data_IF_684009286534
#
_entry.id   IF_684009286534
#
_cell.length_a   1.000
_cell.length_b   1.000
_cell.length_c   1.000
_cell.angle_alpha   90.00
_cell.angle_beta   90.00
_cell.angle_gamma   90.00
#
_symmetry.space_group_name_H-M   'P 1'
#
loop_
_entity.id
_entity.type
_entity.pdbx_description
1 polymer ?
#
# COMPACT_ATOMS: atom_id res chain seq x y z
N UNK A 1 9.85 -4.71 5.95
CA UNK A 1 8.59 -4.83 6.35
C UNK A 1 9.50 -5.77 7.64
N UNK A 2 8.77 -5.59 9.10
CA UNK A 2 8.92 -6.03 10.56
C UNK A 2 8.01 -7.68 10.25
N UNK A 3 9.21 -8.80 10.44
CA UNK A 3 8.20 -9.98 10.78
C UNK A 3 7.58 -9.75 11.76
N UNK A 4 7.52 -9.46 12.86
CA UNK A 4 5.60 -9.13 13.73
C UNK A 4 4.71 -9.03 13.28
N UNK A 5 4.86 -8.62 11.81
CA UNK A 5 3.08 -8.29 11.19
C UNK A 5 2.94 -9.29 10.02
N UNK A 6 3.72 -10.33 10.09
CA UNK A 6 3.05 -11.50 9.44
C UNK A 6 2.56 -12.68 10.23
N UNK A 7 1.38 -13.22 9.18
CA UNK A 7 0.65 -13.98 9.52
C UNK A 7 1.42 -15.36 10.49
N UNK A 8 0.86 -15.87 11.30
CA UNK A 8 1.79 -16.77 12.19
C UNK A 8 1.32 -18.49 11.85
N UNK A 9 0.02 -18.10 11.21
CA UNK A 9 -0.67 -19.03 10.18
C UNK A 9 -1.42 -19.26 9.19
N UNK A 10 -2.02 -19.86 8.87
CA UNK A 10 -3.29 -19.91 7.91
C UNK A 10 -4.56 -19.92 8.19
N UNK A 11 -4.60 -20.74 9.23
CA UNK A 11 -5.85 -20.77 10.17
C UNK A 11 -5.80 -19.20 10.69
N UNK A 12 -5.24 -18.85 11.03
CA UNK A 12 -5.34 -17.60 11.91
C UNK A 12 -5.42 -16.30 10.98
N UNK A 13 -5.08 -16.33 9.78
CA UNK A 13 -5.32 -15.47 8.24
C UNK A 13 -6.14 -15.54 7.90
N UNK A 14 -7.14 -16.59 7.15
CA UNK A 14 -8.75 -16.98 7.27
C UNK A 14 -9.43 -16.69 8.64
N UNK A 15 -9.37 -16.66 9.99
CA UNK A 15 -10.10 -16.28 10.44
C UNK A 15 -9.97 -14.46 10.85
N UNK A 16 -8.93 -13.64 10.12
CA UNK A 16 -8.78 -12.24 9.96
C UNK A 16 -9.67 -12.20 8.72
N UNK A 17 -9.69 -12.87 7.93
CA UNK A 17 -10.20 -12.66 6.88
C UNK A 17 -12.08 -12.87 7.12
N UNK A 18 -12.45 -14.22 7.44
CA UNK A 18 -13.43 -13.95 8.13
C UNK A 18 -14.20 -13.15 9.19
N UNK A 19 -13.20 -12.59 9.68
CA UNK A 19 -13.82 -11.11 10.44
C UNK A 19 -13.62 -9.94 9.75
N UNK A 20 -12.74 -9.61 9.23
CA UNK A 20 -12.71 -7.96 8.26
C UNK A 20 -13.81 -8.45 7.22
N UNK A 21 -14.18 -9.53 6.37
CA UNK A 21 -14.66 -9.43 5.43
C UNK A 21 -16.29 -8.81 5.93
N UNK A 22 -16.35 -9.51 7.35
CA UNK A 22 -17.60 -9.61 7.66
C UNK A 22 -17.69 -8.01 7.98
N UNK A 23 -17.06 -7.47 9.02
CA UNK A 23 -17.20 -5.94 8.93
C UNK A 23 -17.06 -5.16 7.79
N UNK A 24 -16.60 -5.37 6.64
CA UNK A 24 -16.59 -4.44 5.54
C UNK A 24 -17.29 -4.85 4.81
N UNK A 25 -18.19 -5.20 5.24
CA UNK A 25 -19.68 -6.34 3.98
C UNK A 25 -19.13 -6.78 3.04
N UNK A 26 -17.75 -7.36 2.66
CA UNK A 26 -17.28 -7.41 1.50
C UNK A 26 -18.00 -8.62 0.36
N UNK A 27 -18.39 -8.09 -0.49
CA UNK A 27 -18.64 -8.94 -1.73
C UNK A 27 -18.06 -10.35 -1.91
N UNK A 28 -16.63 -10.62 -1.53
CA UNK A 28 -15.88 -11.73 -1.49
C UNK A 28 -15.28 -11.47 -0.81
N UNK A 29 -15.00 -13.24 -0.64
CA UNK A 29 -13.81 -14.49 0.70
C UNK A 29 -12.84 -14.64 0.30
N UNK A 30 -12.31 -13.71 0.55
CA UNK A 30 -10.80 -13.98 1.01
C UNK A 30 -10.53 -14.99 1.47
N UNK A 31 -8.77 -15.81 0.40
CA UNK A 31 -8.36 -16.65 0.35
C UNK A 31 -6.89 -16.55 0.94
N UNK A 32 -6.55 -17.78 2.32
CA UNK A 32 -5.36 -17.36 2.71
C UNK A 32 -4.87 -18.90 1.98
N UNK A 33 -5.24 -19.33 1.09
CA UNK A 33 -3.67 -20.40 0.41
C UNK A 33 -2.99 -19.85 0.02
N UNK A 34 -2.40 -18.52 -0.64
CA UNK A 34 -1.38 -17.60 -0.87
C UNK A 34 -0.18 -17.74 0.39
N UNK A 35 -1.03 -18.10 1.53
CA UNK A 35 0.57 -18.13 2.82
C UNK A 35 1.53 -18.98 2.67
N UNK A 36 2.37 -18.45 2.89
CA UNK A 36 3.91 -19.44 2.98
C UNK A 36 4.32 -19.20 4.65
N UNK A 37 4.99 -20.26 5.12
CA UNK A 37 5.22 -20.49 6.11
C UNK A 37 6.72 -20.04 6.43
N UNK A 38 6.96 -18.91 7.72
CA UNK A 38 8.42 -19.37 7.82
C UNK A 38 9.13 -17.68 7.12
N UNK A 39 8.26 -17.09 6.01
CA UNK A 39 8.63 -16.27 5.36
C UNK A 39 8.84 -14.84 6.48
N UNK A 40 9.94 -13.85 6.52
CA UNK A 40 10.13 -12.70 6.62
C UNK A 40 9.13 -11.60 6.29
N UNK A 41 9.42 -11.67 5.44
CA UNK A 41 8.29 -10.04 4.17
C UNK A 41 7.93 -11.16 2.84
N UNK A 42 6.78 -10.52 2.73
CA UNK A 42 6.39 -10.86 0.89
C UNK A 42 6.81 -9.71 0.05
N UNK A 43 8.17 -10.39 -0.54
CA UNK A 43 9.27 -9.25 -0.95
C UNK A 43 9.09 -9.46 -2.16
N UNK A 44 9.13 -10.56 -2.75
CA UNK A 44 8.87 -10.73 -4.47
C UNK A 44 7.33 -9.82 -5.12
N UNK A 45 5.87 -9.85 -4.28
CA UNK A 45 5.02 -8.94 -5.12
C UNK A 45 5.11 -7.41 -4.84
N UNK A 46 5.64 -7.14 -3.58
CA UNK A 46 5.95 -5.49 -3.43
C UNK A 46 6.94 -5.08 -4.15
N UNK A 47 8.04 -6.10 -3.98
CA UNK A 47 9.09 -5.36 -5.73
C UNK A 47 8.53 -5.50 -6.63
N UNK A 48 8.03 -6.32 -7.49
CA UNK A 48 7.47 -6.36 -8.49
C UNK A 48 6.21 -4.96 -8.56
N UNK A 49 5.71 -4.73 -7.67
CA UNK A 49 4.33 -3.18 -8.06
C UNK A 49 5.48 -2.57 -7.98
N UNK A 50 6.56 -2.40 -6.87
CA UNK A 50 7.58 -1.28 -7.03
C UNK A 50 8.65 -0.68 -8.54
N UNK A 51 8.50 -2.10 -9.17
CA UNK A 51 9.27 -2.17 -10.57
C UNK A 51 8.35 -1.57 -11.13
N UNK A 52 7.39 -1.56 -11.46
CA UNK A 52 6.20 -1.53 -12.42
C UNK A 52 6.22 -0.16 -12.71
N UNK A 53 6.35 1.23 -11.52
CA UNK A 53 6.38 2.37 -11.45
C UNK A 53 7.61 2.96 -12.25
N UNK A 54 8.41 1.75 -12.56
CA UNK A 54 9.85 2.34 -13.46
C UNK A 54 9.19 2.14 -14.63
N UNK A 55 8.31 1.28 -15.02
CA UNK A 55 8.24 1.24 -16.57
C UNK A 55 6.30 1.82 -16.88
N UNK A 56 6.72 3.43 -15.68
CA UNK A 56 5.57 4.02 -16.38
C UNK A 56 4.06 3.71 -15.64
N UNK A 57 4.36 2.68 -14.85
CA UNK A 57 2.91 2.90 -14.00
C UNK A 57 2.40 3.67 -13.13
N UNK A 58 1.67 4.79 -13.14
CA UNK A 58 1.19 5.31 -12.16
C UNK A 58 0.15 5.45 -10.87
N UNK A 59 -0.38 4.15 -11.18
CA UNK A 59 -1.85 4.29 -10.08
C UNK A 59 -1.22 2.63 -9.64
N UNK A 60 -2.18 2.00 -8.77
CA UNK A 60 -2.40 1.03 -8.11
C UNK A 60 -2.76 -0.10 -8.49
N UNK A 61 -2.81 -0.35 -9.64
CA UNK A 61 -3.34 -1.10 -10.67
C UNK A 61 -2.93 -2.42 -10.38
N UNK A 62 -1.15 -2.10 -10.72
CA UNK A 62 -0.55 -3.64 -10.69
C UNK A 62 -0.55 -4.37 -8.96
N UNK A 63 -0.75 -3.58 -7.96
CA UNK A 63 -0.86 -4.13 -6.47
C UNK A 63 -2.24 -4.75 -6.73
N UNK A 64 -2.98 -4.15 -6.99
CA UNK A 64 -4.50 -4.56 -7.11
C UNK A 64 -4.81 -6.32 -7.58
N UNK A 65 -4.23 -6.29 -9.11
CA UNK A 65 -3.99 -7.65 -9.97
C UNK A 65 -3.22 -8.43 -8.65
N UNK A 66 -2.03 -8.32 -8.27
CA UNK A 66 -0.97 -9.00 -7.39
C UNK A 66 -1.75 -9.94 -6.48
N UNK A 67 -2.71 -8.37 -5.28
CA UNK A 67 -3.29 -9.18 -4.13
C UNK A 67 -4.64 -9.52 -4.55
N UNK A 68 -5.64 -9.72 -5.84
CA UNK A 68 -6.47 -10.36 -6.48
C UNK A 68 -6.18 -11.95 -7.05
N UNK A 69 -4.89 -12.10 -7.36
CA UNK A 69 -4.37 -13.54 -7.27
C UNK A 69 -3.92 -13.89 -5.77
N UNK A 70 -3.17 -13.45 -5.27
CA UNK A 70 -3.31 -13.92 -3.89
C UNK A 70 -4.15 -14.05 -2.99
N UNK A 71 -5.25 -13.34 -2.51
CA UNK A 71 -5.78 -12.58 -1.58
C UNK A 71 -7.25 -13.63 -2.22
N UNK A 72 -7.62 -13.76 -3.61
CA UNK A 72 -9.24 -13.79 -4.02
C UNK A 72 -8.77 -15.41 -4.67
N UNK A 73 -7.74 -15.41 -5.53
CA UNK A 73 -7.27 -16.66 -6.05
C UNK A 73 -6.86 -17.90 -5.73
N UNK A 74 -6.09 -17.66 -4.11
CA UNK A 74 -5.13 -18.23 -3.41
C UNK A 74 -4.01 -18.60 -4.25
N UNK A 75 -3.18 -17.98 -5.07
CA UNK A 75 -1.65 -18.33 -5.61
C UNK A 75 -0.93 -17.79 -4.55
N UNK A 76 0.37 -18.49 -4.85
CA UNK A 76 1.51 -18.46 -3.72
C UNK A 76 2.31 -17.12 -4.44
N UNK A 77 1.62 -15.97 -4.27
CA UNK A 77 2.07 -14.47 -5.06
C UNK A 77 3.35 -14.16 -4.45
N UNK A 78 3.90 -14.43 -3.26
CA UNK A 78 5.22 -14.34 -2.68
C UNK A 78 6.28 -14.95 -3.57
N UNK A 79 6.29 -15.92 -4.44
CA UNK A 79 6.76 -16.38 -5.32
C UNK A 79 6.97 -15.94 -6.67
N UNK A 80 8.84 -14.86 -6.92
CA UNK A 80 8.62 -14.11 -7.79
C UNK A 80 7.65 -14.18 -9.24
N UNK A 81 7.73 -15.81 -9.96
CA UNK A 81 7.06 -16.03 -10.94
C UNK A 81 5.63 -15.25 -10.74
N UNK A 82 5.05 -15.99 -9.77
CA UNK A 82 3.93 -16.19 -9.61
C UNK A 82 3.48 -14.31 -9.57
N UNK A 83 4.23 -13.50 -8.88
CA UNK A 83 3.99 -12.33 -8.49
C UNK A 83 4.02 -11.16 -10.33
N UNK A 84 5.09 -11.62 -11.03
CA UNK A 84 5.24 -11.34 -12.40
C UNK A 84 4.33 -11.56 -13.24
N UNK A 85 3.88 -12.89 -13.28
CA UNK A 85 2.61 -13.41 -14.47
C UNK A 85 1.48 -12.49 -13.86
N UNK A 86 1.10 -12.49 -12.28
CA UNK A 86 -0.37 -11.60 -11.88
C UNK A 86 -0.06 -10.02 -12.63
N UNK A 87 0.94 -9.77 -12.37
CA UNK A 87 1.16 -8.29 -12.73
C UNK A 87 1.08 -8.03 -14.06
N UNK A 88 1.89 -9.20 -14.83
CA UNK A 88 1.79 -8.94 -16.71
C UNK A 88 0.41 -9.48 -17.05
N UNK A 89 -0.66 -10.53 -16.88
CA UNK A 89 -1.79 -10.67 -16.45
C UNK A 89 -2.55 -9.64 -16.75
N UNK A 90 -2.39 -8.89 -15.68
CA UNK A 90 -3.40 -7.59 -15.31
C UNK A 90 -2.83 -6.34 -15.91
N UNK A 91 -1.89 -5.93 -16.10
CA UNK A 91 -1.32 -4.43 -16.54
C UNK A 91 -0.14 -4.96 -18.13
N UNK A 92 -0.54 -3.97 -18.92
CA UNK A 92 0.62 -4.61 -20.52
C UNK A 92 1.85 -4.05 -20.41
N UNK A 93 2.35 -5.08 -19.59
CA UNK A 93 3.83 -5.02 -18.78
C UNK A 93 4.75 -6.07 -19.68
N UNK A 94 5.97 -5.76 -19.99
CA UNK A 94 6.99 -6.99 -20.17
C UNK A 94 7.71 -7.86 -18.95
N UNK A 95 7.25 -8.79 -19.46
CA UNK A 95 7.49 -10.13 -18.02
C UNK A 95 9.19 -10.25 -17.64
N UNK A 96 9.63 -10.49 -18.66
CA UNK A 96 11.19 -10.08 -18.16
C UNK A 96 12.07 -8.72 -17.85
N UNK A 97 11.59 -7.39 -18.25
CA UNK A 97 11.94 -6.77 -17.94
C UNK A 97 11.65 -6.00 -16.75
N UNK A 98 10.31 -6.78 -16.26
CA UNK A 98 9.53 -6.59 -14.98
C UNK A 98 10.42 -6.84 -14.19
N UNK A 99 10.76 -8.30 -14.32
CA UNK A 99 10.99 -9.49 -13.20
C UNK A 99 13.06 -8.75 -12.96
N UNK A 100 13.45 -7.97 -13.54
CA UNK A 100 14.97 -8.14 -14.41
C UNK A 100 14.90 -6.27 -12.84
N UNK A 101 14.08 -5.56 -13.14
CA UNK A 101 13.86 -4.45 -12.49
C UNK A 101 13.59 -4.54 -10.98
N UNK A 102 12.35 -6.04 -10.69
CA UNK A 102 12.29 -6.04 -9.67
C UNK A 102 12.91 -6.42 -8.83
N UNK A 103 14.24 -6.94 -9.09
CA UNK A 103 15.55 -7.86 -8.54
C UNK A 103 16.65 -6.89 -8.61
N UNK A 104 16.08 -5.60 -8.98
CA UNK A 104 17.54 -5.00 -9.23
C UNK A 104 17.42 -4.10 -7.56
N UNK A 105 18.84 -3.68 -7.52
CA UNK A 105 19.40 -3.08 -6.12
C UNK A 105 18.66 -1.44 -6.32
N UNK A 106 18.59 -1.21 -7.07
CA UNK A 106 17.88 0.32 -7.26
C UNK A 106 16.29 -0.16 -6.62
N UNK A 107 15.59 -0.91 -6.96
CA UNK A 107 14.28 -1.14 -6.19
C UNK A 107 14.21 -2.08 -4.82
N UNK A 108 15.22 -2.43 -4.71
CA UNK A 108 15.33 -2.79 -3.12
C UNK A 108 15.33 -1.26 -2.37
N UNK A 109 16.60 -0.69 -2.61
CA UNK A 109 17.26 0.29 -1.81
C UNK A 109 15.99 1.03 -1.41
N UNK A 110 14.85 1.62 -2.89
CA UNK A 110 13.77 2.48 -3.03
C UNK A 110 12.97 2.06 -1.54
N UNK A 111 12.62 0.62 -1.79
CA UNK A 111 11.37 0.14 -1.16
C UNK A 111 12.35 -0.21 0.47
N UNK A 112 13.35 -0.18 0.97
CA UNK A 112 13.69 -0.06 2.30
C UNK A 112 13.41 1.44 2.75
N UNK A 113 14.13 2.10 1.71
CA UNK A 113 13.43 3.77 2.44
C UNK A 113 12.55 3.64 2.63
N UNK A 114 11.15 3.26 1.92
CA UNK A 114 10.08 3.89 2.36
C UNK A 114 9.54 2.56 3.44
N UNK A 115 10.24 2.13 3.38
CA UNK A 115 9.47 1.26 4.62
C UNK A 115 10.37 1.99 5.90
N UNK A 116 11.64 2.23 5.51
CA UNK A 116 12.47 3.50 7.01
C UNK A 116 11.14 4.61 7.27
N UNK A 117 11.18 5.09 6.00
CA UNK A 117 10.21 6.50 6.66
C UNK A 117 9.12 6.30 7.12
N UNK A 118 8.11 4.86 6.69
CA UNK A 118 6.97 4.64 7.23
C UNK A 118 7.26 4.01 8.71
N UNK A 119 8.25 3.67 9.02
CA UNK A 119 9.10 3.14 10.47
C UNK A 119 8.88 4.36 11.10
N UNK A 120 9.50 5.43 10.58
CA UNK A 120 9.98 6.54 11.32
C UNK A 120 8.58 7.06 11.94
N UNK A 121 6.86 7.18 11.46
CA UNK A 121 5.92 7.82 11.85
C UNK A 121 5.40 6.55 13.43
N UNK A 122 6.31 5.36 13.54
CA UNK A 122 6.44 4.73 14.66
C UNK A 122 4.43 4.55 14.25
N UNK A 123 3.93 3.74 13.56
CA UNK A 123 2.82 3.17 13.18
C UNK A 123 2.72 1.94 13.69
N UNK A 124 1.76 1.47 14.68
CA UNK A 124 1.92 -0.01 15.35
C UNK A 124 0.51 -0.69 14.49
N UNK A 125 -0.31 0.07 13.97
CA UNK A 125 -1.13 -0.75 13.09
C UNK A 125 -1.75 -0.33 11.67
N UNK A 126 -1.80 -1.64 10.79
CA UNK A 126 -2.25 -1.55 9.24
C UNK A 126 -3.89 -1.86 9.30
N UNK A 127 -4.54 -0.79 8.17
CA UNK A 127 -3.76 -0.08 7.25
C UNK A 127 -3.33 1.41 7.94
N UNK A 128 -2.66 2.08 7.54
CA UNK A 128 -2.42 3.44 8.02
C UNK A 128 -2.32 4.87 6.85
N UNK A 129 -2.31 5.22 7.04
CA UNK A 129 -3.09 7.01 6.35
C UNK A 129 -1.62 7.62 6.79
N UNK A 130 -1.04 8.37 5.91
CA UNK A 130 -0.83 9.85 6.20
C UNK A 130 -1.42 10.96 4.54
N UNK A 131 -2.19 12.24 5.46
CA UNK A 131 -2.52 12.67 4.48
C UNK A 131 -1.53 13.90 4.93
N UNK A 132 -0.92 14.73 3.92
CA UNK A 132 -0.81 15.75 3.97
C UNK A 132 -1.02 17.30 3.06
N UNK A 133 -0.92 18.39 3.62
CA UNK A 133 -1.74 19.31 2.95
C UNK A 133 -0.61 20.01 2.03
N UNK A 134 -0.47 20.84 1.06
CA UNK A 134 0.56 21.81 0.71
C UNK A 134 0.89 22.91 1.63
N UNK A 135 -0.18 23.54 2.79
CA UNK A 135 0.27 24.03 3.85
C UNK A 135 1.35 23.22 4.95
N UNK A 136 1.33 22.44 4.95
CA UNK A 136 2.32 21.65 6.01
C UNK A 136 1.28 20.99 7.01
N UNK A 137 0.36 21.01 6.95
CA UNK A 137 -0.71 20.07 7.76
C UNK A 137 -0.95 18.83 7.92
N UNK A 138 -0.61 18.15 8.34
CA UNK A 138 -0.66 16.50 8.69
C UNK A 138 -1.80 16.14 9.40
N UNK A 139 -2.56 14.72 8.71
CA UNK A 139 -3.43 13.82 9.56
C UNK A 139 -2.66 12.41 9.67
N UNK A 140 -2.41 11.64 10.72
CA UNK A 140 -2.12 10.30 10.20
C UNK A 140 -3.15 9.71 11.55
N UNK A 141 -3.49 8.36 10.50
CA UNK A 141 -4.30 7.71 10.60
C UNK A 141 -3.72 6.11 11.14
N UNK A 142 -3.73 5.54 12.05
CA UNK A 142 -3.08 3.91 12.40
C UNK A 142 -4.15 2.92 12.93
N UNK A 143 -4.58 1.81 11.92
CA UNK A 143 -5.70 1.14 11.45
C UNK A 143 -6.58 1.12 11.78
N UNK A 144 -6.81 2.36 11.17
CA UNK A 144 -8.72 2.91 10.68
C UNK A 144 -8.93 2.21 8.81
N UNK A 145 -9.60 1.86 8.69
CA UNK A 145 -10.32 0.76 7.38
C UNK A 145 -11.34 1.73 7.09
N UNK A 146 -11.91 2.26 7.18
CA UNK A 146 -13.02 2.52 6.95
C UNK A 146 -12.95 4.18 6.13
N UNK A 147 -13.24 4.82 5.36
CA UNK A 147 -13.42 5.73 4.60
C UNK A 147 -14.06 7.18 5.02
N UNK A 148 -14.69 7.02 5.91
CA UNK A 148 -15.70 8.44 6.37
C UNK A 148 -14.52 9.06 7.13
N UNK A 149 -13.94 8.45 8.30
CA UNK A 149 -12.71 9.42 8.55
C UNK A 149 -11.91 10.42 7.75
N UNK A 150 -11.37 9.57 6.48
CA UNK A 150 -10.42 9.87 5.66
C UNK A 150 -11.00 10.89 4.79
N UNK A 151 -12.30 10.59 4.26
CA UNK A 151 -13.08 12.02 4.03
C UNK A 151 -12.67 12.78 4.32
N UNK A 152 -13.37 13.10 5.69
CA UNK A 152 -13.94 14.09 6.47
C UNK A 152 -12.09 15.26 6.92
N UNK A 153 -11.09 14.18 6.89
CA UNK A 153 -10.06 14.79 7.25
C UNK A 153 -9.04 15.52 6.03
N UNK A 154 -9.84 15.01 4.87
CA UNK A 154 -9.17 15.39 3.40
C UNK A 154 -9.76 16.92 3.23
N UNK A 155 -11.38 16.50 3.25
CA UNK A 155 -12.02 17.92 3.28
C UNK A 155 -11.72 18.95 4.19
N UNK A 156 -10.66 18.89 5.49
CA UNK A 156 -10.96 19.92 6.27
C UNK A 156 -9.27 20.36 6.35
N UNK A 157 -8.45 19.52 5.52
CA UNK A 157 -7.40 19.92 5.05
C UNK A 157 -7.19 20.69 3.55
N UNK A 158 -8.31 20.62 2.87
CA UNK A 158 -8.61 21.27 1.43
C UNK A 158 -8.61 22.96 1.74
N UNK A 159 -9.83 22.51 2.65
CA UNK A 159 -10.94 23.63 2.90
C UNK A 159 -8.98 24.53 3.61
N UNK A 160 -8.47 24.50 4.72
CA UNK A 160 -7.53 24.92 5.36
C UNK A 160 -6.72 26.12 4.28
N UNK A 161 -6.45 24.71 3.20
CA UNK A 161 -5.33 25.06 2.03
C UNK A 161 -6.17 26.04 1.20
N UNK A 162 -7.14 25.73 0.98
CA UNK A 162 -8.00 26.92 0.25
C UNK A 162 -7.91 28.43 1.13
N UNK A 163 -8.29 28.42 2.22
CA UNK A 163 -8.50 29.72 2.80
C UNK A 163 -7.40 30.38 3.27
N UNK A 164 -5.93 29.49 3.33
CA UNK A 164 -4.57 30.31 3.19
C UNK A 164 -4.66 30.92 1.82
N UNK A 165 -4.87 30.10 0.60
CA UNK A 165 -4.17 30.59 -0.42
C UNK A 165 -5.01 31.65 -0.81
N UNK A 166 -6.69 31.86 -0.17
CA UNK A 166 -7.29 32.61 -0.55
C UNK A 166 -6.74 34.11 0.32
N UNK A 167 -6.39 34.24 1.32
CA UNK A 167 -5.84 35.24 2.64
C UNK A 167 -4.52 35.59 1.67
N UNK A 168 -3.64 34.54 1.39
CA UNK A 168 -2.12 35.25 0.93
C UNK A 168 -2.54 36.06 -0.40
N UNK A 169 -3.54 35.59 -1.16
CA UNK A 169 -4.00 36.69 -2.22
C UNK A 169 -4.44 38.25 -2.40
N UNK A 170 -4.86 38.40 -0.82
CA UNK A 170 -5.56 39.53 -0.54
C UNK A 170 -4.75 40.33 0.92
N UNK A 171 -3.86 39.74 0.92
CA UNK A 171 -3.17 40.31 2.12
C UNK A 171 -1.70 39.99 2.14
N UNK A 172 -0.95 40.87 2.50
CA UNK A 172 0.30 41.60 2.78
C UNK A 172 1.73 39.81 3.55
N UNK A 173 2.29 39.23 3.32
CA UNK A 173 2.76 38.34 3.98
C UNK A 173 2.89 38.84 5.50
N UNK A 174 3.18 37.45 6.54
CA UNK A 174 3.39 37.97 7.42
C UNK A 174 4.66 38.93 7.80
N UNK A 175 4.45 39.53 8.50
CA UNK A 175 5.98 40.53 9.25
C UNK A 175 6.73 39.33 9.50
N UNK A 176 8.58 39.31 9.24
CA UNK A 176 9.37 38.65 9.86
C UNK A 176 10.45 39.09 10.93
#
# INVERSE_FOLDING_TARGET
>A
MDASSMPNSQAEEEWYYRRSGTIMRSPYRLNAHWFVPGLQEYLAPNAVAEAARSMGVTDDSVRIVIARAGMIEGLKFAEWEVAVQAAVRGCSLNAGTLRSLAQSQTILDRMRATTAEFQAFKMTSRPSFLLESNIGDRVVFSGLATIEPLESALSALLRDAKAYASYAAHHVSPPE
#
